data_IF_027699809443
#
_entry.id   IF_027699809443
#
_cell.length_a   1.000
_cell.length_b   1.000
_cell.length_c   1.000
_cell.angle_alpha   90.00
_cell.angle_beta   90.00
_cell.angle_gamma   90.00
#
_symmetry.space_group_name_H-M   'P 1'
#
loop_
_entity.id
_entity.type
_entity.pdbx_description
1 polymer ?
#
# COMPACT_ATOMS: atom_id res chain seq x y z
N UNK A 1 -7.77 4.21 -6.40
CA UNK A 1 -7.44 3.14 -5.75
C UNK A 1 -8.45 2.86 -4.36
N UNK A 2 -8.76 1.89 -4.03
CA UNK A 2 -10.30 1.47 -3.53
C UNK A 2 -9.49 1.80 -1.83
N UNK A 3 -10.45 2.59 -0.88
CA UNK A 3 -10.47 2.56 0.50
C UNK A 3 -10.29 1.32 1.03
N UNK A 4 -10.97 0.31 0.34
CA UNK A 4 -11.22 -0.86 1.02
C UNK A 4 -9.61 -1.95 0.82
N UNK A 5 -8.83 -1.53 -0.03
CA UNK A 5 -7.66 -2.42 0.09
C UNK A 5 -6.61 -1.95 0.75
N UNK A 6 -7.05 -0.78 0.85
CA UNK A 6 -6.24 0.23 2.74
C UNK A 6 -6.46 -0.45 3.70
N UNK A 7 -7.45 -0.42 4.04
CA UNK A 7 -8.01 -0.90 5.29
C UNK A 7 -8.16 -2.61 5.47
N UNK A 8 -8.06 -3.18 4.09
CA UNK A 8 -7.97 -4.73 4.35
C UNK A 8 -6.61 -5.09 4.76
N UNK A 9 -5.30 -4.47 4.24
CA UNK A 9 -3.83 -4.13 4.24
C UNK A 9 -3.52 -4.00 5.70
N UNK A 10 -4.25 -2.84 6.22
CA UNK A 10 -3.83 -2.49 7.07
C UNK A 10 -4.49 -3.34 8.48
N UNK A 11 -5.28 -4.43 8.42
CA UNK A 11 -6.12 -5.22 9.80
C UNK A 11 -4.90 -6.59 9.20
N UNK A 12 -4.79 -6.80 8.06
CA UNK A 12 -3.94 -8.05 7.84
C UNK A 12 -2.61 -8.04 8.70
N UNK A 13 -1.85 -6.85 8.82
CA UNK A 13 -0.94 -6.02 9.60
C UNK A 13 -1.38 -5.46 10.97
N UNK A 14 -2.15 -5.68 11.77
CA UNK A 14 -2.53 -5.12 12.80
C UNK A 14 -2.45 -3.55 12.60
N UNK A 15 -2.28 -3.00 11.77
CA UNK A 15 -2.41 -1.25 11.59
C UNK A 15 -3.54 -0.48 11.68
N UNK A 16 -3.91 0.46 12.69
CA UNK A 16 -5.16 0.74 13.03
C UNK A 16 -5.26 1.85 11.65
N UNK A 17 -6.73 1.96 11.50
CA UNK A 17 -6.91 3.58 10.66
C UNK A 17 -6.00 5.23 11.36
N UNK A 18 -6.19 4.75 12.31
CA UNK A 18 -5.47 5.80 13.19
C UNK A 18 -4.22 6.03 12.89
N UNK A 19 -3.28 4.95 13.13
CA UNK A 19 -1.62 4.67 12.74
C UNK A 19 -1.45 5.30 10.96
N UNK A 20 -2.47 4.94 10.39
CA UNK A 20 -2.00 5.76 8.51
C UNK A 20 -3.02 6.95 8.98
N UNK A 21 -3.81 7.47 9.59
CA UNK A 21 -4.15 9.11 9.98
C UNK A 21 -2.63 10.16 10.31
N UNK A 22 -2.04 9.19 11.60
CA UNK A 22 -1.34 9.96 12.00
C UNK A 22 0.51 9.55 10.97
N UNK A 23 0.73 8.61 10.46
CA UNK A 23 1.98 8.62 9.98
C UNK A 23 2.21 9.66 8.84
N UNK A 24 3.73 10.53 8.81
CA UNK A 24 4.15 11.44 8.10
C UNK A 24 4.28 10.88 6.76
N UNK A 25 4.49 9.41 6.14
CA UNK A 25 4.42 8.79 5.10
C UNK A 25 4.24 7.61 5.28
N UNK A 26 3.14 7.28 4.40
CA UNK A 26 2.46 5.52 4.11
C UNK A 26 3.04 5.42 2.19
N UNK A 27 3.87 3.98 2.80
CA UNK A 27 4.23 3.36 0.92
C UNK A 27 4.25 1.97 1.20
N UNK A 28 3.41 1.45 0.13
CA UNK A 28 3.28 0.23 -0.24
C UNK A 28 4.37 -0.35 -0.93
N UNK A 29 5.02 -1.28 -0.83
CA UNK A 29 5.97 -2.24 -1.83
C UNK A 29 5.28 -3.42 -2.75
N UNK A 30 4.78 -3.28 -3.73
CA UNK A 30 4.27 -4.53 -4.09
C UNK A 30 5.09 -5.11 -5.20
N UNK A 31 5.06 -6.31 -4.66
CA UNK A 31 6.32 -7.44 -5.61
C UNK A 31 5.01 -8.58 -6.55
N UNK A 32 6.07 -8.62 -7.60
CA UNK A 32 5.17 -9.14 -8.97
C UNK A 32 5.44 -10.35 -8.72
N UNK A 33 4.34 -11.48 -9.44
CA UNK A 33 5.00 -13.06 -9.70
C UNK A 33 6.23 -12.60 -10.62
N UNK A 34 5.99 -11.83 -11.23
CA UNK A 34 7.39 -12.05 -12.45
C UNK A 34 8.92 -11.38 -11.85
N UNK A 35 8.87 -11.16 -10.95
CA UNK A 35 9.79 -10.36 -10.09
C UNK A 35 10.00 -8.67 -9.87
N UNK A 36 9.50 -8.77 -10.64
CA UNK A 36 9.57 -7.17 -10.90
C UNK A 36 8.45 -6.21 -9.30
N UNK A 37 9.04 -5.17 -8.65
CA UNK A 37 8.39 -4.38 -7.63
C UNK A 37 8.21 -2.81 -8.06
N UNK A 38 7.01 -1.85 -7.50
CA UNK A 38 6.98 -1.33 -8.00
C UNK A 38 6.44 -0.66 -5.86
N UNK A 39 6.97 0.63 -5.66
CA UNK A 39 6.85 1.47 -4.64
C UNK A 39 5.42 2.42 -5.24
N UNK A 40 4.77 2.47 -4.22
CA UNK A 40 3.21 3.46 -4.12
C UNK A 40 3.24 3.97 -3.09
N UNK A 41 3.78 5.59 -3.19
CA UNK A 41 3.36 6.84 -1.83
C UNK A 41 1.64 7.30 -2.00
N UNK A 42 1.66 6.53 -1.20
CA UNK A 42 -0.12 7.12 -0.86
C UNK A 42 -0.44 8.75 -0.21
N UNK A 43 0.50 9.43 0.46
CA UNK A 43 0.33 10.83 0.45
C UNK A 43 1.40 11.83 -0.51
N UNK A 44 1.98 11.03 -1.37
CA UNK A 44 2.50 11.88 -2.74
C UNK A 44 1.40 12.77 -3.03
N UNK A 45 2.20 14.45 -3.39
CA UNK A 45 0.79 15.05 -3.74
C UNK A 45 0.25 14.96 -4.84
N UNK A 46 0.56 14.09 -5.60
CA UNK A 46 0.73 13.49 -7.31
C UNK A 46 -0.24 12.14 -7.08
N UNK A 47 -1.27 12.24 -6.57
CA UNK A 47 -2.16 10.85 -6.53
C UNK A 47 -1.74 10.08 -8.25
N UNK A 48 -1.29 9.39 -8.07
CA UNK A 48 -0.87 8.24 -9.52
C UNK A 48 -1.58 7.05 -8.85
N UNK A 49 -3.17 6.71 -9.25
CA UNK A 49 -3.59 5.62 -9.07
C UNK A 49 -3.40 4.59 -10.00
N UNK A 50 -2.47 4.04 -9.64
CA UNK A 50 -1.97 2.09 -11.04
C UNK A 50 -2.92 1.29 -9.99
N UNK A 51 -3.60 0.49 -10.82
CA UNK A 51 -4.25 -0.18 -11.16
C UNK A 51 -3.47 -1.64 -11.10
N UNK A 52 -3.36 -2.56 -10.19
CA UNK A 52 -2.84 -3.59 -10.56
C UNK A 52 -3.71 -4.95 -10.48
N UNK A 53 -3.27 -6.26 -11.57
CA UNK A 53 -4.26 -7.20 -11.38
C UNK A 53 -4.10 -8.08 -10.01
N UNK A 54 -4.67 -8.16 -9.44
CA UNK A 54 -4.89 -8.76 -8.25
C UNK A 54 -3.66 -10.22 -8.49
N UNK A 55 -4.05 -11.11 -9.55
CA UNK A 55 -3.42 -12.54 -9.58
C UNK A 55 -1.76 -12.32 -10.51
N UNK A 56 -1.39 -11.29 -10.67
CA UNK A 56 0.03 -11.12 -10.78
C UNK A 56 1.28 -10.65 -9.86
N UNK A 57 0.08 -9.88 -8.61
CA UNK A 57 0.77 -9.87 -6.98
C UNK A 57 1.15 -11.19 -6.86
N UNK A 58 2.50 -11.22 -6.30
CA UNK A 58 2.72 -12.06 -5.36
C UNK A 58 2.77 -11.75 -3.45
N UNK A 59 3.19 -10.39 -3.27
CA UNK A 59 3.42 -10.42 -1.80
C UNK A 59 3.54 -8.54 -2.15
N UNK A 60 2.33 -7.87 -1.06
CA UNK A 60 2.77 -6.36 -0.52
C UNK A 60 3.25 -5.79 0.87
N UNK A 61 4.49 -5.24 0.81
CA UNK A 61 4.64 -4.36 2.29
C UNK A 61 4.16 -2.99 2.51
N UNK A 62 3.90 -2.93 3.68
CA UNK A 62 3.73 -1.73 4.01
C UNK A 62 4.47 -1.17 4.46
N UNK A 63 5.33 0.28 4.29
CA UNK A 63 6.04 0.97 4.91
C UNK A 63 4.84 1.82 5.52
N UNK A 64 5.07 2.16 7.03
CA UNK A 64 4.68 3.66 8.00
C UNK A 64 5.71 3.85 8.41
N UNK A 65 5.50 5.45 8.11
CA UNK A 65 6.75 6.63 9.22
C UNK A 65 6.02 7.35 9.72
N UNK A 66 5.73 7.54 11.06
CA UNK A 66 5.50 8.46 11.91
C UNK A 66 6.47 9.68 11.95
#
# INVERSE_FOLDING_TARGET
MNLKLKSTLANDQGVQQSDIDGAERIKYKVYFKDGTSEVIDLKAKVKNWKVFKATDIKKIDMDLKF
#
